data_IF_190793107002
#
_entry.id   IF_190793107002
#
_cell.length_a   1.000
_cell.length_b   1.000
_cell.length_c   1.000
_cell.angle_alpha   90.00
_cell.angle_beta   90.00
_cell.angle_gamma   90.00
#
_symmetry.space_group_name_H-M   'P 1'
#
loop_
_entity.id
_entity.type
_entity.pdbx_description
1 polymer ?
#
# COMPACT_ATOMS: atom_id res chain seq x y z
N UNK A 1 12.64 -10.62 -6.89
CA UNK A 1 13.01 -9.27 -6.22
C UNK A 1 13.28 -9.94 -5.22
N UNK A 2 14.39 -9.77 -5.13
CA UNK A 2 15.05 -10.25 -3.68
C UNK A 2 15.84 -9.43 -2.61
N UNK A 3 16.01 -8.39 -3.05
CA UNK A 3 15.73 -6.86 -2.01
C UNK A 3 14.92 -5.76 -2.32
N UNK A 4 14.44 -5.36 -1.11
CA UNK A 4 13.62 -3.59 -1.29
C UNK A 4 13.68 -3.90 0.15
N UNK A 5 13.49 -2.33 0.65
CA UNK A 5 13.20 -1.93 1.68
C UNK A 5 12.69 -0.49 1.66
N UNK A 6 12.68 0.07 2.84
CA UNK A 6 12.80 1.75 3.52
C UNK A 6 13.17 2.00 4.67
N UNK A 7 14.60 2.62 4.77
CA UNK A 7 14.96 2.54 6.22
C UNK A 7 14.82 4.06 7.42
N UNK A 8 14.29 4.01 8.36
CA UNK A 8 13.93 5.12 9.10
C UNK A 8 15.32 5.41 9.58
N UNK A 9 16.09 5.41 9.39
CA UNK A 9 17.73 6.47 10.46
C UNK A 9 17.06 7.82 9.76
N UNK A 10 18.06 8.50 10.82
CA UNK A 10 17.38 10.13 10.66
C UNK A 10 18.21 10.73 9.73
N UNK A 11 18.09 11.25 8.47
CA UNK A 11 18.57 12.44 8.02
C UNK A 11 19.69 13.31 8.36
N UNK A 12 20.95 13.21 7.69
CA UNK A 12 21.62 14.27 8.47
C UNK A 12 22.82 15.04 7.03
N UNK A 13 22.96 16.32 7.32
CA UNK A 13 23.75 16.98 6.32
C UNK A 13 24.73 15.98 5.42
N UNK A 14 25.75 14.60 6.29
CA UNK A 14 26.22 14.04 5.79
C UNK A 14 25.62 13.20 4.25
N UNK A 15 24.48 13.06 4.83
CA UNK A 15 23.84 12.03 4.04
C UNK A 15 22.74 12.18 2.80
N UNK A 16 22.39 13.41 3.07
CA UNK A 16 21.91 14.11 2.10
C UNK A 16 21.92 13.98 0.56
N UNK A 17 22.92 13.22 0.33
CA UNK A 17 23.09 13.33 -1.54
C UNK A 17 24.11 11.50 -1.01
N UNK A 18 23.75 10.73 -0.08
CA UNK A 18 23.85 9.14 -0.21
C UNK A 18 22.54 8.65 -0.50
N UNK A 19 23.27 7.61 -0.95
CA UNK A 19 21.91 6.60 -2.09
C UNK A 19 20.58 6.05 -1.04
N UNK A 20 20.59 6.67 0.28
CA UNK A 20 19.27 6.56 1.26
C UNK A 20 18.61 7.60 1.64
N UNK A 21 17.29 7.19 1.81
CA UNK A 21 16.77 8.50 2.18
C UNK A 21 16.00 7.80 3.67
N UNK A 22 15.48 8.59 4.96
CA UNK A 22 15.56 8.22 5.54
C UNK A 22 13.90 8.47 6.04
N UNK A 23 13.29 7.85 6.21
CA UNK A 23 11.69 7.66 6.65
C UNK A 23 11.52 7.41 8.10
N UNK A 24 9.89 8.09 8.37
CA UNK A 24 8.99 7.62 9.59
C UNK A 24 9.13 6.27 9.51
N UNK A 25 8.69 5.81 10.70
CA UNK A 25 8.42 4.28 10.98
C UNK A 25 7.02 4.04 10.45
N UNK A 26 6.18 4.97 10.33
CA UNK A 26 4.78 5.09 9.68
C UNK A 26 4.86 4.92 8.14
N UNK A 27 5.65 5.59 7.55
CA UNK A 27 6.05 6.16 6.15
C UNK A 27 6.70 4.42 5.68
N UNK A 28 7.05 3.84 6.29
CA UNK A 28 8.29 2.52 6.34
C UNK A 28 6.82 1.32 6.35
N UNK A 29 5.86 1.72 7.12
CA UNK A 29 4.85 0.71 7.52
C UNK A 29 4.32 0.60 5.81
N UNK A 30 3.61 1.87 5.62
CA UNK A 30 2.85 2.33 4.37
C UNK A 30 3.25 1.62 3.13
N UNK A 31 4.83 2.51 3.01
CA UNK A 31 5.60 1.65 1.86
C UNK A 31 6.00 0.64 1.68
N UNK A 32 5.90 -0.69 2.33
CA UNK A 32 6.26 -1.93 2.35
C UNK A 32 4.60 -2.55 2.42
N UNK A 33 3.50 -1.82 2.84
CA UNK A 33 2.38 -2.05 2.78
C UNK A 33 2.24 -2.23 1.33
N UNK A 34 2.57 -0.96 0.95
CA UNK A 34 1.84 -0.27 -0.50
C UNK A 34 3.08 -1.53 -1.56
N UNK A 35 4.44 -1.79 -1.31
CA UNK A 35 5.23 -2.66 -2.28
C UNK A 35 5.08 -3.88 -2.46
N UNK A 36 4.31 -4.48 -1.08
CA UNK A 36 4.12 -6.04 -1.31
C UNK A 36 2.58 -6.06 -1.88
N UNK A 37 1.68 -5.34 -1.36
CA UNK A 37 0.06 -5.01 -2.10
C UNK A 37 0.61 -5.16 -4.23
N UNK A 38 1.32 -4.43 -4.38
CA UNK A 38 1.47 -4.14 -5.90
C UNK A 38 2.62 -5.68 -6.47
N UNK A 39 3.38 -6.06 -5.36
CA UNK A 39 4.17 -6.94 -5.79
C UNK A 39 3.27 -8.35 -6.02
N UNK A 40 1.75 -8.60 -5.30
CA UNK A 40 1.18 -9.65 -5.33
C UNK A 40 0.18 -9.67 -6.47
N UNK A 41 0.41 -8.13 -7.01
CA UNK A 41 -0.81 -7.84 -8.31
C UNK A 41 0.29 -8.18 -9.64
N UNK A 42 1.41 -8.45 -9.79
CA UNK A 42 2.08 -8.34 -10.63
C UNK A 42 3.16 -9.68 -10.88
N UNK A 43 3.43 -10.10 -11.80
CA UNK A 43 3.96 -11.82 -11.64
C UNK A 43 5.20 -11.63 -11.15
N UNK A 44 5.50 -11.18 -10.15
CA UNK A 44 6.57 -11.60 -9.43
C UNK A 44 6.26 -12.45 -8.13
N UNK A 45 7.55 -13.71 -8.96
CA UNK A 45 7.63 -14.58 -8.02
C UNK A 45 8.22 -14.67 -6.49
N UNK A 46 8.87 -14.25 -6.27
CA UNK A 46 9.26 -13.74 -5.12
C UNK A 46 9.89 -12.12 -4.46
N UNK A 47 9.36 -11.37 -3.51
CA UNK A 47 9.58 -10.11 -2.99
C UNK A 47 10.16 -10.48 -1.52
N UNK A 48 11.37 -10.38 -1.19
CA UNK A 48 12.16 -10.24 -0.07
C UNK A 48 12.24 -8.77 0.54
N UNK A 49 11.57 -8.65 1.31
CA UNK A 49 11.94 -7.39 2.47
C UNK A 49 13.44 -7.30 2.93
N UNK A 50 14.14 -6.48 2.86
CA UNK A 50 15.33 -6.02 3.75
C UNK A 50 14.93 -5.04 4.52
N UNK A 51 14.69 -5.57 5.93
CA UNK A 51 15.35 -6.47 6.41
C UNK A 51 14.20 -7.43 7.90
N UNK A 52 14.36 -7.97 8.56
CA UNK A 52 13.50 -8.67 9.70
C UNK A 52 13.97 -7.69 10.88
N UNK A 53 14.97 -7.96 11.04
CA UNK A 53 15.49 -6.67 12.43
C UNK A 53 16.95 -6.08 12.01
N UNK A 54 16.53 -4.66 12.74
CA UNK A 54 17.20 -3.61 12.54
C UNK A 54 19.19 -3.92 13.04
N UNK A 55 20.03 -4.01 11.97
CA UNK A 55 21.25 -3.94 12.11
C UNK A 55 22.05 -3.05 13.22
N UNK A 56 23.16 -3.45 13.00
CA UNK A 56 24.33 -2.14 13.91
C UNK A 56 23.66 -1.42 15.61
N UNK A 57 22.84 -2.23 16.36
CA UNK A 57 22.19 -2.11 17.73
C UNK A 57 21.05 -0.95 17.17
N UNK A 58 20.61 -0.95 16.20
CA UNK A 58 19.47 0.22 15.47
C UNK A 58 19.83 1.92 15.86
N UNK A 59 21.53 2.08 15.35
CA UNK A 59 21.92 3.22 15.58
C UNK A 59 21.04 3.97 14.46
N UNK A 60 20.57 5.54 15.04
CA UNK A 60 19.95 6.36 14.22
C UNK A 60 20.66 7.14 12.99
N UNK A 61 21.64 7.37 12.99
CA UNK A 61 22.65 7.89 12.14
C UNK A 61 23.24 6.97 11.16
N UNK A 62 23.14 5.85 11.34
CA UNK A 62 23.70 4.52 10.43
C UNK A 62 22.36 4.01 9.15
N UNK A 63 22.57 4.72 8.03
CA UNK A 63 21.55 4.18 7.29
C UNK A 63 21.17 2.58 6.94
N UNK A 64 21.90 1.83 7.17
CA UNK A 64 21.68 0.44 6.88
C UNK A 64 21.39 0.26 7.88
N UNK A 65 21.19 0.45 9.56
CA UNK A 65 20.76 0.31 10.59
C UNK A 65 19.47 0.02 11.27
N UNK A 66 18.60 0.56 9.90
CA UNK A 66 17.17 0.73 10.35
C UNK A 66 16.52 0.86 9.51
N UNK A 67 16.53 -0.41 8.42
CA UNK A 67 15.58 -1.45 7.52
C UNK A 67 14.89 -2.45 8.16
N UNK A 68 14.90 -2.52 9.38
CA UNK A 68 14.16 -4.52 9.99
C UNK A 68 12.31 -3.36 10.26
N UNK A 69 12.00 -4.29 10.45
CA UNK A 69 10.69 -4.40 10.93
C UNK A 69 10.40 -4.62 12.53
N UNK A 70 11.61 -5.15 12.95
CA UNK A 70 12.25 -4.80 14.46
C UNK A 70 13.02 -4.32 15.25
N UNK A 71 13.21 -3.93 15.84
CA UNK A 71 14.46 -2.80 16.45
C UNK A 71 15.71 -4.07 16.61
N UNK A 72 16.65 -3.49 17.13
CA UNK A 72 17.44 -4.58 17.27
C UNK A 72 17.56 -5.05 19.05
N UNK A 73 16.63 -4.44 19.71
CA UNK A 73 16.27 -4.98 21.08
C UNK A 73 15.22 -5.96 20.96
N UNK A 74 14.58 -6.07 19.51
CA UNK A 74 13.15 -7.06 19.53
C UNK A 74 12.02 -6.47 19.59
N UNK A 75 11.76 -5.16 19.89
CA UNK A 75 10.33 -4.44 19.66
C UNK A 75 10.10 -4.13 18.83
N UNK A 76 8.52 -4.30 18.29
CA UNK A 76 7.84 -4.42 17.05
C UNK A 76 7.88 -2.64 16.43
N UNK A 77 8.78 -2.40 15.36
CA UNK A 77 8.19 -1.37 14.36
C UNK A 77 6.18 -1.24 13.97
N UNK A 78 6.06 -0.11 13.56
CA UNK A 78 4.65 -0.03 13.07
C UNK A 78 4.33 -1.30 11.70
N UNK A 79 5.84 -1.56 11.16
CA UNK A 79 5.72 -2.05 10.05
C UNK A 79 5.39 -3.76 10.29
N UNK A 80 6.35 -4.27 11.30
CA UNK A 80 5.37 -5.53 11.79
C UNK A 80 3.98 -5.65 11.98
N UNK A 81 3.73 -4.90 12.16
CA UNK A 81 2.04 -4.82 12.23
C UNK A 81 1.20 -5.02 11.60
N UNK A 82 1.83 -3.76 10.86
CA UNK A 82 1.31 -3.93 9.18
C UNK A 82 1.39 -5.44 8.49
N UNK A 83 2.81 -5.75 8.16
CA UNK A 83 2.78 -6.55 7.58
C UNK A 83 2.27 -8.14 8.37
N UNK A 84 2.22 -7.94 9.53
CA UNK A 84 1.08 -9.32 10.36
C UNK A 84 -0.28 -9.12 9.67
N UNK A 85 -0.88 -8.23 9.74
CA UNK A 85 -2.25 -7.69 8.71
C UNK A 85 -2.24 -8.13 7.78
N UNK A 86 -1.59 -7.65 6.95
CA UNK A 86 -1.69 -8.25 5.13
C UNK A 86 -1.13 -9.72 4.99
N UNK A 87 -0.77 -10.05 5.95
CA UNK A 87 -0.44 -11.87 5.54
C UNK A 87 -1.67 -12.12 6.78
N UNK A 88 -2.33 -11.56 7.06
CA UNK A 88 -3.41 -12.40 7.99
C UNK A 88 -4.66 -12.60 6.68
N UNK A 89 -4.63 -11.02 5.73
CA UNK A 89 -5.59 -10.92 5.17
C UNK A 89 -6.08 -11.44 3.71
N UNK A 90 -4.22 -12.07 3.19
CA UNK A 90 -3.82 -11.53 1.76
C UNK A 90 -3.29 -13.17 1.21
N UNK A 91 -3.12 -13.95 3.01
CA UNK A 91 -2.53 -15.03 2.76
C UNK A 91 -3.04 -16.23 1.63
N UNK A 92 -2.28 -16.80 0.71
CA UNK A 92 -3.34 -17.48 -0.52
C UNK A 92 -3.84 -16.57 -1.39
N UNK A 93 -4.12 -15.72 -1.43
CA UNK A 93 -4.38 -15.00 -2.53
C UNK A 93 -3.92 -14.48 -3.65
N UNK A 94 -4.23 -14.61 -4.89
CA UNK A 94 -4.04 -14.63 -6.49
C UNK A 94 -4.76 -13.55 -7.03
N UNK A 95 -4.07 -12.91 -8.11
CA UNK A 95 -4.51 -11.81 -9.11
C UNK A 95 -5.47 -12.25 -9.76
N UNK A 96 -7.03 -11.55 -9.54
CA UNK A 96 -8.36 -12.01 -10.16
C UNK A 96 -8.71 -11.48 -11.61
N UNK A 97 -8.17 -11.56 -12.54
CA UNK A 97 -8.62 -10.99 -13.83
C UNK A 97 -9.85 -10.73 -14.26
N UNK A 98 -10.85 -11.70 -13.41
CA UNK A 98 -12.62 -11.80 -14.30
C UNK A 98 -13.04 -10.05 -13.37
N UNK A 99 -12.24 -9.67 -12.02
CA UNK A 99 -12.92 -8.18 -11.41
C UNK A 99 -12.08 -7.09 -11.62
N UNK A 100 -12.63 -6.01 -12.31
CA UNK A 100 -11.80 -4.79 -12.82
C UNK A 100 -12.55 -3.28 -12.13
N UNK A 101 -11.50 -2.87 -11.83
CA UNK A 101 -11.40 -1.95 -11.10
C UNK A 101 -11.22 -0.28 -11.76
N UNK A 102 -11.92 0.71 -11.89
CA UNK A 102 -12.18 1.66 -13.03
C UNK A 102 -12.47 3.13 -11.92
N UNK A 103 -11.15 3.39 -11.78
CA UNK A 103 -10.59 4.65 -11.08
C UNK A 103 -11.63 5.59 -11.70
N UNK A 104 -13.17 6.68 -11.35
CA UNK A 104 -13.69 7.65 -12.07
C UNK A 104 -13.02 9.05 -11.65
N UNK A 105 -13.09 9.03 -10.37
CA UNK A 105 -12.18 10.83 -10.13
C UNK A 105 -11.39 10.46 -9.20
N UNK A 106 -9.89 10.92 -8.65
CA UNK A 106 -9.14 10.94 -8.48
C UNK A 106 -8.39 12.33 -8.09
N UNK A 107 -8.97 13.44 -6.97
CA UNK A 107 -8.79 14.31 -6.95
C UNK A 107 -6.87 14.26 -6.15
N UNK A 108 -6.22 15.34 -6.96
CA UNK A 108 -4.74 15.24 -6.51
C UNK A 108 -4.99 16.08 -5.08
N UNK A 109 -4.23 15.90 -4.23
CA UNK A 109 -4.02 16.77 -2.90
C UNK A 109 -2.45 17.37 -3.60
N UNK A 110 -3.18 18.86 -3.98
CA UNK A 110 -1.95 19.70 -4.72
C UNK A 110 -0.44 19.65 -4.30
N UNK A 111 -0.36 19.79 -2.78
CA UNK A 111 0.42 20.09 -2.46
C UNK A 111 1.39 18.94 -1.80
N UNK A 112 1.34 17.44 -2.55
CA UNK A 112 1.15 16.50 -2.33
C UNK A 112 2.45 16.22 -3.85
N UNK A 113 1.44 16.48 -4.64
CA UNK A 113 2.53 16.13 -6.06
C UNK A 113 3.32 15.82 -5.79
N UNK A 114 4.49 15.05 -5.96
CA UNK A 114 5.34 14.61 -6.67
C UNK A 114 5.81 15.11 -8.11
N UNK A 115 6.52 15.16 -8.25
CA UNK A 115 7.43 16.23 -9.89
C UNK A 115 8.27 14.92 -10.18
N UNK A 116 9.55 15.01 -10.93
CA UNK A 116 10.31 13.85 -11.26
C UNK A 116 11.19 13.39 -10.09
N UNK A 117 11.20 11.99 -10.17
CA UNK A 117 11.94 11.02 -8.84
C UNK A 117 13.27 11.25 -9.03
N UNK A 118 13.27 11.03 -10.51
CA UNK A 118 14.58 10.41 -11.01
C UNK A 118 15.06 11.28 -12.59
N UNK A 119 16.12 12.47 -12.12
CA UNK A 119 16.44 12.54 -13.68
C UNK A 119 17.58 12.22 -13.93
N UNK A 120 18.10 11.59 -15.11
CA UNK A 120 19.29 11.74 -16.10
C UNK A 120 20.19 10.12 -15.32
N UNK A 121 19.41 9.32 -15.02
CA UNK A 121 19.86 8.15 -14.90
C UNK A 121 20.07 7.47 -16.09
N UNK A 122 20.75 6.93 -16.72
CA UNK A 122 21.06 6.35 -17.98
C UNK A 122 20.01 7.11 -18.97
N UNK A 123 20.03 8.18 -19.00
CA UNK A 123 18.93 9.01 -19.77
C UNK A 123 17.17 8.91 -19.83
N UNK A 124 17.06 8.33 -18.30
CA UNK A 124 15.57 8.20 -18.33
C UNK A 124 15.37 8.99 -17.23
N UNK A 125 14.29 8.97 -17.41
CA UNK A 125 13.12 10.18 -16.63
C UNK A 125 12.14 9.09 -15.75
N UNK A 126 12.24 9.81 -14.35
CA UNK A 126 11.19 8.67 -13.89
C UNK A 126 9.84 9.64 -12.78
N UNK A 127 8.89 10.12 -13.54
CA UNK A 127 8.13 10.76 -12.59
C UNK A 127 6.97 9.71 -11.10
N UNK A 128 6.97 10.65 -10.54
CA UNK A 128 5.76 10.10 -9.64
C UNK A 128 4.77 9.59 -10.24
N UNK A 129 4.32 8.43 -9.97
CA UNK A 129 2.95 8.13 -9.58
C UNK A 129 2.12 8.91 -8.76
N UNK A 130 1.17 9.86 -8.83
CA UNK A 130 0.36 10.32 -7.50
C UNK A 130 -0.64 9.50 -7.95
N UNK A 131 -1.35 9.38 -8.70
CA UNK A 131 -2.84 8.23 -9.11
C UNK A 131 -2.98 7.66 -8.17
N UNK A 132 -3.88 6.91 -8.15
CA UNK A 132 -4.47 5.55 -7.58
C UNK A 132 -4.20 4.23 -8.25
N UNK A 133 -3.95 3.27 -6.63
CA UNK A 133 -3.88 1.90 -7.36
C UNK A 133 -4.67 1.11 -6.78
N UNK A 134 -4.80 0.70 -7.95
CA UNK A 134 -6.41 -0.35 -7.48
C UNK A 134 -5.94 -2.06 -7.93
N UNK A 135 -6.01 -3.29 -7.78
CA UNK A 135 -6.01 -4.28 -7.90
C UNK A 135 -6.96 -5.15 -7.01
N UNK A 136 -7.34 -6.22 -8.11
CA UNK A 136 -8.40 -7.16 -7.19
C UNK A 136 -7.71 -8.57 -7.31
N UNK A 137 -8.22 -9.18 -6.20
CA UNK A 137 -7.09 -10.33 -5.65
C UNK A 137 -9.03 -11.82 -5.46
N UNK A 138 -8.34 -12.81 -5.96
CA UNK A 138 -9.54 -13.76 -5.31
C UNK A 138 -8.61 -14.52 -4.11
N UNK A 139 -9.21 -15.86 -3.31
CA UNK A 139 -8.77 -16.65 -2.76
C UNK A 139 -9.29 -17.97 -2.76
N UNK A 140 -8.43 -18.71 -3.30
CA UNK A 140 -9.31 -20.06 -3.78
C UNK A 140 -9.79 -20.59 -2.04
N UNK A 141 -9.06 -19.91 -1.19
CA UNK A 141 -10.00 -20.93 -0.21
C UNK A 141 -10.95 -20.04 0.56
N UNK A 142 -11.14 -18.91 -0.12
CA UNK A 142 -12.06 -18.35 0.29
C UNK A 142 -13.44 -17.88 -1.12
N UNK A 143 -13.51 -18.97 -1.54
CA UNK A 143 -14.51 -19.12 -3.27
C UNK A 143 -15.58 -17.49 -3.12
N UNK A 144 -16.24 -17.59 -1.82
CA UNK A 144 -17.03 -16.88 -1.81
C UNK A 144 -17.02 -14.92 -1.63
N UNK A 145 -16.03 -15.07 -1.31
CA UNK A 145 -15.03 -13.27 -0.84
C UNK A 145 -14.79 -13.16 -2.75
N UNK A 146 -14.73 -11.34 -2.86
CA UNK A 146 -13.33 -10.73 -3.57
C UNK A 146 -13.01 -9.67 -2.98
N UNK A 147 -11.97 -9.43 -3.38
CA UNK A 147 -10.70 -9.03 -2.68
C UNK A 147 -10.18 -8.01 -3.85
N UNK A 148 -10.31 -5.93 -3.32
CA UNK A 148 -9.62 -4.97 -4.20
C UNK A 148 -9.07 -4.54 -2.98
N UNK A 149 -7.51 -4.08 -3.75
CA UNK A 149 -6.72 -3.28 -2.76
C UNK A 149 -6.69 -1.60 -2.96
N UNK A 150 -6.86 -0.92 -2.69
CA UNK A 150 -6.56 0.32 -2.97
C UNK A 150 -6.12 1.49 -2.54
N UNK A 151 -5.47 2.20 -3.36
CA UNK A 151 -4.81 3.45 -2.37
C UNK A 151 -4.05 4.33 -3.07
N UNK A 152 -3.52 5.49 -2.50
CA UNK A 152 -2.85 6.67 -2.86
C UNK A 152 -1.66 6.68 -3.39
N UNK A 153 -0.85 7.20 -4.44
CA UNK A 153 0.55 6.79 -4.56
C UNK A 153 1.04 8.30 -4.11
N UNK A 154 0.55 9.04 -3.70
CA UNK A 154 1.23 10.33 -2.85
C UNK A 154 1.97 9.94 -1.57
N UNK A 155 3.05 10.31 -0.99
CA UNK A 155 3.78 9.96 -0.17
C UNK A 155 2.84 10.13 1.21
N UNK A 156 3.24 9.58 2.58
CA UNK A 156 2.94 9.86 3.23
C UNK A 156 3.83 11.13 4.20
N UNK A 157 2.41 11.68 5.04
CA UNK A 157 2.87 13.15 5.07
C UNK A 157 2.47 13.53 6.77
N UNK A 158 1.35 13.08 6.43
CA UNK A 158 0.77 13.09 7.89
C UNK A 158 -0.21 14.65 8.24
N UNK A 159 0.01 15.55 7.28
CA UNK A 159 -0.39 16.88 7.40
C UNK A 159 -1.87 16.87 6.53
N UNK A 160 -2.12 15.98 5.68
CA UNK A 160 -3.11 16.54 4.93
C UNK A 160 -4.44 15.73 5.08
N UNK A 161 -5.55 16.20 4.85
CA UNK A 161 -7.01 14.99 5.33
C UNK A 161 -7.25 14.00 4.59
N UNK A 162 -8.09 13.38 4.35
CA UNK A 162 -8.58 12.33 3.33
C UNK A 162 -9.01 13.11 1.89
N UNK A 163 -8.42 11.89 1.05
CA UNK A 163 -8.34 12.23 -0.88
C UNK A 163 -9.91 11.31 -1.01
N UNK A 164 -10.79 12.03 -1.18
CA UNK A 164 -11.97 11.26 -1.43
C UNK A 164 -11.43 10.68 -3.20
N UNK A 165 -11.87 9.18 -3.02
CA UNK A 165 -12.04 8.36 -4.40
C UNK A 165 -13.37 7.97 -5.38
N UNK A 166 -13.75 8.29 -6.22
CA UNK A 166 -14.38 7.15 -6.92
C UNK A 166 -14.13 6.27 -7.79
N UNK A 167 -14.96 5.18 -7.45
CA UNK A 167 -14.38 4.24 -8.44
C UNK A 167 -15.64 3.27 -8.77
N UNK A 168 -15.11 2.45 -9.78
CA UNK A 168 -16.41 1.42 -10.43
C UNK A 168 -15.77 -0.21 -10.00
N UNK A 169 -16.55 -0.97 -9.67
CA UNK A 169 -15.95 -2.57 -9.80
C UNK A 169 -16.63 -3.08 -10.49
N UNK A 170 -16.20 -3.89 -12.04
CA UNK A 170 -17.24 -4.42 -12.35
C UNK A 170 -16.71 -6.04 -12.34
N UNK A 171 -17.37 -7.36 -12.79
CA UNK A 171 -16.92 -8.53 -12.70
C UNK A 171 -17.28 -9.02 -11.76
N UNK A 172 -18.35 -8.52 -10.49
CA UNK A 172 -18.60 -8.86 -8.98
C UNK A 172 -19.71 -10.19 -9.44
N UNK A 173 -20.49 -9.86 -10.56
CA UNK A 173 -21.53 -11.34 -10.33
C UNK A 173 -22.68 -11.17 -9.14
N UNK A 174 -22.64 -12.15 -8.60
CA UNK A 174 -23.28 -12.54 -7.53
C UNK A 174 -22.93 -12.04 -6.53
N UNK A 175 -21.66 -10.99 -6.38
CA UNK A 175 -21.43 -10.42 -4.93
C UNK A 175 -21.70 -9.42 -4.41
N UNK A 176 -22.76 -9.14 -3.87
CA UNK A 176 -23.62 -8.26 -3.49
C UNK A 176 -23.92 -8.14 -2.54
N UNK A 177 -23.60 -8.85 -1.46
CA UNK A 177 -23.78 -8.78 -0.18
C UNK A 177 -23.28 -7.41 0.63
N UNK A 178 -23.62 -6.49 1.36
CA UNK A 178 -22.94 -5.27 1.88
C UNK A 178 -21.17 -6.04 2.07
N UNK A 179 -20.83 -5.05 1.30
CA UNK A 179 -18.88 -5.00 1.35
C UNK A 179 -18.97 -4.34 2.87
N UNK A 180 -17.20 -4.66 2.62
CA UNK A 180 -17.00 -4.16 4.31
C UNK A 180 -15.22 -3.22 3.80
N UNK A 181 -14.97 -2.20 4.24
CA UNK A 181 -13.49 -1.82 4.07
C UNK A 181 -12.65 -2.11 5.00
N UNK A 182 -11.29 -2.50 5.24
CA UNK A 182 -10.42 -2.66 6.08
C UNK A 182 -9.34 -1.59 5.65
N UNK A 183 -8.70 -0.48 6.51
CA UNK A 183 -7.56 -0.03 6.74
C UNK A 183 -6.58 -0.87 7.13
N UNK A 184 -6.03 -1.23 6.32
CA UNK A 184 -4.61 -2.33 6.51
C UNK A 184 -3.54 -1.39 7.00
N UNK A 185 -3.35 -0.38 7.43
CA UNK A 185 -2.30 0.16 8.18
C UNK A 185 -3.06 0.02 9.67
N UNK A 186 -4.19 0.44 9.84
CA UNK A 186 -4.84 0.49 11.49
C UNK A 186 -5.57 -0.69 12.05
N UNK A 187 -6.06 -1.61 11.30
CA UNK A 187 -7.28 -2.78 11.19
C UNK A 187 -8.39 -2.22 11.43
N UNK A 188 -8.87 -1.07 11.45
CA UNK A 188 -10.18 -0.47 11.24
C UNK A 188 -11.30 -1.15 10.44
N UNK A 189 -12.19 -1.21 10.22
CA UNK A 189 -13.11 -1.83 9.55
C UNK A 189 -14.54 -1.10 9.28
N UNK A 190 -14.90 -0.68 8.32
CA UNK A 190 -16.25 -0.11 8.02
C UNK A 190 -17.03 -0.48 6.76
N UNK A 191 -18.43 -0.26 7.15
CA UNK A 191 -19.22 -0.91 5.91
C UNK A 191 -18.88 0.16 4.17
N UNK A 192 -18.64 -0.84 3.22
CA UNK A 192 -18.10 0.05 2.06
C UNK A 192 -19.51 0.72 1.36
N UNK A 193 -19.92 2.33 1.81
CA UNK A 193 -20.93 2.88 1.22
C UNK A 193 -20.97 2.69 -0.29
N UNK A 194 -21.56 1.30 -1.03
CA UNK A 194 -21.58 1.43 -2.31
C UNK A 194 -22.79 0.96 -2.94
N UNK A 195 -23.07 1.45 -4.27
CA UNK A 195 -24.41 0.55 -4.83
C UNK A 195 -24.18 0.33 -6.41
N UNK A 196 -24.92 -1.30 -6.15
CA UNK A 196 -24.73 -2.25 -6.95
C UNK A 196 -25.44 -1.71 -8.18
N UNK A 197 -25.56 -1.88 -9.56
CA UNK A 197 -26.19 -1.98 -10.19
C UNK A 197 -25.78 -2.38 -11.18
N UNK A 198 -26.51 -3.38 -12.16
CA UNK A 198 -26.13 -4.73 -13.36
C UNK A 198 -24.51 -4.64 -13.13
N UNK A 199 -24.97 -5.78 -12.20
CA UNK A 199 -23.90 -6.51 -11.76
C UNK A 199 -22.29 -5.69 -11.88
N UNK A 200 -22.33 -4.50 -11.47
CA UNK A 200 -21.08 -3.31 -11.37
C UNK A 200 -21.53 -2.90 -10.14
N UNK A 201 -20.08 -2.93 -9.05
CA UNK A 201 -20.51 -1.93 -8.10
C UNK A 201 -19.70 -0.47 -7.87
N UNK A 202 -20.78 0.47 -7.48
CA UNK A 202 -20.46 2.15 -7.42
C UNK A 202 -20.11 2.36 -6.45
N UNK A 203 -18.42 3.06 -6.13
CA UNK A 203 -18.56 3.71 -4.86
C UNK A 203 -18.04 5.67 -5.03
N UNK A 204 -18.86 5.59 -4.20
CA UNK A 204 -18.47 7.89 -5.39
C UNK A 204 -17.86 7.88 -3.37
N UNK A 205 -16.98 9.24 -3.40
CA UNK A 205 -16.27 10.06 -3.10
C UNK A 205 -15.77 9.32 -1.47
N UNK A 206 -15.49 7.90 -2.01
CA UNK A 206 -14.67 7.31 -0.75
C UNK A 206 -13.61 8.02 -0.07
N UNK A 207 -13.87 8.24 1.17
CA UNK A 207 -12.12 9.00 1.62
C UNK A 207 -11.07 7.93 1.91
N UNK A 208 -10.46 8.57 0.96
CA UNK A 208 -8.91 7.54 0.77
C UNK A 208 -7.73 8.39 2.01
N UNK A 209 -7.70 7.93 2.95
CA UNK A 209 -6.05 8.39 3.66
C UNK A 209 -5.42 7.88 3.36
N UNK A 210 -3.98 8.34 4.34
CA UNK A 210 -2.64 7.47 4.53
C UNK A 210 -2.35 6.38 4.39
N UNK A 211 -3.37 5.32 3.37
CA UNK A 211 -3.10 3.85 4.36
C UNK A 211 -3.53 3.13 2.59
N UNK A 212 -3.58 1.77 2.80
CA UNK A 212 -4.37 0.91 1.70
C UNK A 212 -5.55 -0.02 2.31
N UNK A 213 -6.41 0.28 1.55
CA UNK A 213 -7.62 -0.26 1.93
C UNK A 213 -7.79 -1.51 1.22
N UNK A 214 -8.45 -2.81 2.32
CA UNK A 214 -8.99 -3.75 1.51
C UNK A 214 -10.36 -3.91 1.51
N UNK A 215 -10.79 -3.86 0.44
CA UNK A 215 -12.23 -4.05 0.12
C UNK A 215 -12.35 -5.56 0.11
N UNK A 216 -14.04 -6.18 0.73
CA UNK A 216 -14.19 -7.05 0.81
C UNK A 216 -15.32 -7.34 0.37
N UNK A 217 -15.91 -8.28 -1.12
CA UNK A 217 -16.76 -8.00 -1.75
C UNK A 217 -17.64 -9.49 -1.36
N UNK A 218 -18.90 -9.93 -0.90
CA UNK A 218 -19.51 -11.24 -0.64
C UNK A 218 -20.04 -11.36 -1.14
N UNK A 219 -20.55 -12.97 -1.77
CA UNK A 219 -21.42 -14.00 -2.40
C UNK A 219 -22.62 -14.38 -1.02
#
# INVERSE_FOLDING_TARGET
MTEFGFTTFEMNDKKVKALYAGFSEQAQALYLLRRFAESLALPVALSCQYDFLDDYGSDPETDEANFGILRSDYSRKPAFRVMQRMNSLLAGAEPDPAVKVDVTAEALHRSMVRGELVKDWDSASIGAANGIRAYAFRNPATPDERLVALWSMQPFSGEFNSRPVSFTVDGLGEFTKPPVAIDMMTGASFDLPVKFENGKATVTALPLEQTVLLLKFFR
#
